data_IF_777821847884
#
_entry.id   IF_777821847884
#
_cell.length_a   1.000
_cell.length_b   1.000
_cell.length_c   1.000
_cell.angle_alpha   90.00
_cell.angle_beta   90.00
_cell.angle_gamma   90.00
#
_symmetry.space_group_name_H-M   'P 1'
#
loop_
_entity.id
_entity.type
_entity.pdbx_description
1 polymer ?
#
# COMPACT_ATOMS: atom_id res chain seq x y z
N UNK A 1 23.80 -9.73 -14.34
CA UNK A 1 23.78 -10.75 -13.47
C UNK A 1 23.99 -10.16 -12.00
N UNK A 2 25.08 -9.70 -11.76
CA UNK A 2 25.53 -9.46 -10.41
C UNK A 2 24.54 -7.99 -10.36
N UNK A 3 24.50 -6.68 -11.38
CA UNK A 3 23.71 -5.44 -11.09
C UNK A 3 22.58 -6.20 -10.40
N UNK A 4 21.99 -6.85 -11.45
CA UNK A 4 20.30 -7.22 -10.93
C UNK A 4 20.12 -7.66 -9.31
N UNK A 5 20.94 -8.61 -9.25
CA UNK A 5 21.37 -8.97 -7.76
C UNK A 5 21.47 -8.55 -6.67
N UNK A 6 22.59 -7.36 -7.00
CA UNK A 6 22.30 -5.99 -6.21
C UNK A 6 21.03 -5.32 -5.71
N UNK A 7 20.81 -4.91 -7.11
CA UNK A 7 19.48 -4.13 -7.28
C UNK A 7 18.14 -4.85 -6.19
N UNK A 8 17.84 -6.02 -6.45
CA UNK A 8 17.15 -6.99 -5.64
C UNK A 8 17.25 -7.70 -4.48
N UNK A 9 18.58 -7.02 -3.80
CA UNK A 9 18.32 -7.84 -2.72
C UNK A 9 18.50 -6.48 -1.71
N UNK A 10 18.94 -5.01 -2.85
CA UNK A 10 18.84 -4.25 -0.97
C UNK A 10 17.36 -3.36 -1.78
N UNK A 11 16.66 -3.00 -2.61
CA UNK A 11 15.74 -2.37 -2.61
C UNK A 11 14.63 -3.40 -2.20
N UNK A 12 14.48 -4.81 -2.00
CA UNK A 12 14.06 -6.01 -1.44
C UNK A 12 14.34 -6.02 0.15
N UNK A 13 15.50 -5.30 0.87
CA UNK A 13 15.37 -5.80 1.77
C UNK A 13 14.93 -4.01 3.02
N UNK A 14 15.20 -3.61 2.54
CA UNK A 14 15.61 -2.08 2.59
C UNK A 14 13.90 -1.70 3.07
N UNK A 15 13.31 -1.52 2.04
CA UNK A 15 11.58 -1.61 2.16
C UNK A 15 11.16 -2.56 2.56
N UNK A 16 11.14 -3.85 3.22
CA UNK A 16 10.78 -5.08 4.18
C UNK A 16 10.91 -4.79 5.11
N UNK A 17 12.09 -4.46 5.58
CA UNK A 17 12.57 -4.36 6.95
C UNK A 17 11.87 -2.88 7.45
N UNK A 18 11.64 -2.11 6.35
CA UNK A 18 11.19 -0.77 7.00
C UNK A 18 9.88 -1.55 7.63
N UNK A 19 9.15 -1.41 6.12
CA UNK A 19 7.78 -2.09 6.70
C UNK A 19 7.47 -3.19 7.74
N UNK A 20 8.23 -3.87 8.06
CA UNK A 20 8.15 -5.10 9.42
C UNK A 20 8.40 -4.07 10.38
N UNK A 21 9.37 -3.36 10.31
CA UNK A 21 9.83 -2.32 11.78
C UNK A 21 8.30 -1.66 12.15
N UNK A 22 7.87 -0.80 10.80
CA UNK A 22 6.25 -0.23 11.44
C UNK A 22 4.95 -1.17 11.84
N UNK A 23 5.52 -1.63 11.37
CA UNK A 23 3.93 -2.83 11.67
C UNK A 23 4.25 -3.29 12.74
N UNK A 24 5.54 -3.56 13.67
CA UNK A 24 5.62 -4.36 14.81
C UNK A 24 5.35 -3.24 15.20
N UNK A 25 5.39 -1.45 15.36
CA UNK A 25 5.83 -0.68 16.09
C UNK A 25 4.13 -0.21 16.07
N UNK A 26 3.41 -0.34 15.00
CA UNK A 26 1.94 0.08 15.09
C UNK A 26 1.04 -1.34 15.73
N UNK A 27 1.25 -2.37 15.33
CA UNK A 27 0.94 -3.19 16.57
C UNK A 27 1.23 -3.23 18.22
N UNK A 28 2.29 -3.03 18.36
CA UNK A 28 2.67 -2.53 19.79
C UNK A 28 2.09 -1.04 20.59
N UNK A 29 1.83 -0.69 19.38
CA UNK A 29 1.00 1.16 19.94
C UNK A 29 -0.72 0.21 20.15
N UNK A 30 -1.09 -0.74 19.29
CA UNK A 30 -2.33 -0.70 19.50
C UNK A 30 -2.84 -2.06 19.92
N UNK A 31 -2.48 -2.32 21.45
CA UNK A 31 -3.22 -4.05 21.40
C UNK A 31 -3.96 -4.77 21.25
N UNK A 32 -5.55 -3.69 21.59
CA UNK A 32 -6.54 -4.38 20.67
C UNK A 32 -6.38 -5.01 19.00
N UNK A 33 -5.27 -4.16 18.33
CA UNK A 33 -5.52 -4.85 16.93
C UNK A 33 -4.49 -5.87 17.13
N UNK A 34 -3.28 -5.76 17.95
CA UNK A 34 -2.17 -6.92 18.37
C UNK A 34 -2.90 -8.15 18.67
N UNK A 35 -3.70 -8.12 19.56
CA UNK A 35 -4.65 -9.17 19.92
C UNK A 35 -5.18 -9.90 19.00
N UNK A 36 -5.93 -8.83 18.01
CA UNK A 36 -7.04 -9.80 17.15
C UNK A 36 -6.03 -10.28 16.10
N UNK A 37 -4.93 -9.90 15.67
CA UNK A 37 -4.32 -10.39 14.76
C UNK A 37 -3.26 -11.70 15.51
N UNK A 38 -2.55 -12.10 16.88
CA UNK A 38 -2.31 -13.13 17.46
C UNK A 38 -3.18 -14.39 17.52
N UNK A 39 -4.91 -13.75 17.74
CA UNK A 39 -5.82 -14.63 17.66
C UNK A 39 -6.25 -15.09 16.49
N UNK A 40 -6.05 -14.78 15.47
CA UNK A 40 -5.99 -15.12 13.90
C UNK A 40 -5.04 -15.89 13.70
N UNK A 41 -4.03 -15.88 13.99
CA UNK A 41 -2.74 -16.64 14.05
C UNK A 41 -2.74 -17.43 14.72
N UNK A 42 -3.12 -17.70 15.79
CA UNK A 42 -3.08 -18.87 16.96
C UNK A 42 -4.75 -19.61 16.19
N UNK A 43 -5.55 -19.27 15.81
CA UNK A 43 -6.64 -20.13 14.97
C UNK A 43 -5.95 -20.90 13.61
N UNK A 44 -5.97 -20.19 13.20
CA UNK A 44 -4.82 -20.81 11.69
C UNK A 44 -4.15 -21.92 11.73
N UNK A 45 -3.16 -21.46 13.07
CA UNK A 45 -2.36 -22.28 13.59
C UNK A 45 -2.78 -23.83 13.61
N UNK A 46 -3.66 -23.78 14.87
CA UNK A 46 -4.40 -24.61 15.22
C UNK A 46 -4.87 -25.19 14.41
N UNK A 47 -6.02 -25.11 13.05
CA UNK A 47 -6.64 -25.68 12.07
C UNK A 47 -5.39 -25.98 10.94
N UNK A 48 -4.18 -25.77 11.11
CA UNK A 48 -3.25 -26.24 10.27
C UNK A 48 -2.35 -27.31 10.88
N UNK A 49 -2.60 -28.12 12.04
CA UNK A 49 -1.83 -28.70 12.79
C UNK A 49 -0.33 -28.38 13.38
N UNK A 50 -0.57 -26.89 13.24
CA UNK A 50 0.80 -26.01 13.72
C UNK A 50 1.99 -25.86 12.97
N UNK A 51 1.17 -25.80 11.08
CA UNK A 51 1.96 -25.81 10.21
C UNK A 51 1.75 -24.58 9.50
N UNK A 52 2.72 -23.79 9.30
CA UNK A 52 2.32 -22.58 8.35
C UNK A 52 3.32 -23.09 6.84
N UNK A 53 1.85 -23.64 6.37
CA UNK A 53 1.74 -23.71 4.96
C UNK A 53 1.25 -22.62 4.55
N UNK A 54 1.19 -22.58 3.16
CA UNK A 54 0.89 -21.28 2.36
C UNK A 54 -0.48 -21.59 1.83
N UNK A 55 -1.46 -22.74 2.50
CA UNK A 55 -2.82 -22.68 2.53
C UNK A 55 -3.31 -21.71 3.60
N UNK A 56 -1.90 -21.90 4.99
CA UNK A 56 -2.25 -21.13 6.25
C UNK A 56 -2.05 -19.98 6.09
N UNK A 57 -1.13 -19.68 5.38
CA UNK A 57 -0.81 -18.45 5.17
C UNK A 57 -1.99 -17.60 4.34
N UNK A 58 -2.68 -17.80 3.63
CA UNK A 58 -3.54 -17.20 2.45
C UNK A 58 -4.85 -17.25 4.36
N UNK A 59 -4.95 -17.77 5.04
CA UNK A 59 -5.84 -17.50 5.78
C UNK A 59 -6.07 -16.01 6.67
N UNK A 60 -4.57 -15.70 6.93
CA UNK A 60 -4.02 -14.79 8.19
C UNK A 60 -4.53 -13.37 7.31
N UNK A 61 -6.24 -12.83 7.28
CA UNK A 61 -6.58 -11.98 6.36
C UNK A 61 -6.39 -10.68 7.34
N UNK A 62 -6.57 -10.46 8.24
CA UNK A 62 -6.48 -9.79 9.31
C UNK A 62 -5.27 -9.50 9.89
N UNK A 63 -4.06 -10.19 9.06
CA UNK A 63 -2.57 -9.74 9.61
C UNK A 63 -2.41 -8.93 7.76
N UNK A 64 -2.69 -9.29 7.12
CA UNK A 64 -2.27 -8.61 5.89
C UNK A 64 -3.43 -7.40 5.85
N UNK A 65 -4.51 -6.94 6.07
CA UNK A 65 -5.18 -6.10 6.56
C UNK A 65 -4.27 -4.92 6.96
N UNK A 66 -3.45 -5.43 8.09
CA UNK A 66 -2.65 -4.71 8.95
C UNK A 66 -1.19 -4.34 8.30
N UNK A 67 -0.53 -5.47 7.65
CA UNK A 67 0.28 -5.08 6.70
C UNK A 67 0.12 -3.98 5.80
N UNK A 68 -1.17 -3.93 5.21
CA UNK A 68 -0.88 -3.54 4.20
C UNK A 68 -1.73 -1.87 5.22
N UNK A 69 -2.41 -1.29 5.67
CA UNK A 69 -2.50 -0.06 6.48
C UNK A 69 -0.99 0.16 6.88
N UNK A 70 -0.37 -0.38 7.15
CA UNK A 70 1.26 -0.45 7.83
C UNK A 70 1.89 0.48 6.10
N UNK A 71 1.62 -0.03 5.26
CA UNK A 71 1.93 0.45 3.91
C UNK A 71 1.28 1.66 3.28
N UNK A 72 0.56 1.86 4.04
CA UNK A 72 -0.50 3.19 3.33
C UNK A 72 0.35 4.14 4.10
N UNK A 73 0.36 4.10 5.87
CA UNK A 73 0.94 4.76 6.93
C UNK A 73 2.28 5.38 6.71
N UNK A 74 3.12 3.99 6.57
CA UNK A 74 4.55 4.57 6.73
C UNK A 74 5.27 4.07 5.30
N UNK A 75 4.39 4.63 4.35
CA UNK A 75 4.47 4.29 2.20
C UNK A 75 6.66 5.09 2.30
N UNK A 76 7.17 3.27 2.23
CA UNK A 76 8.69 3.72 1.55
C UNK A 76 9.22 4.34 0.85
N UNK A 77 8.17 4.69 -0.30
CA UNK A 77 8.25 5.40 -1.62
C UNK A 77 7.00 6.70 -1.97
N UNK A 78 7.51 7.84 -1.22
CA UNK A 78 6.73 8.79 -0.81
C UNK A 78 5.69 9.41 -2.04
N UNK A 79 6.99 9.15 -3.55
CA UNK A 79 6.19 10.09 -4.49
C UNK A 79 7.06 8.91 -5.41
N UNK A 80 5.71 8.63 -7.13
CA UNK A 80 6.35 8.05 -8.07
C UNK A 80 6.35 9.15 -9.31
N UNK A 81 8.03 9.25 -9.72
CA UNK A 81 8.05 9.69 -10.45
C UNK A 81 8.07 9.40 -11.96
N UNK A 82 7.52 10.15 -12.96
CA UNK A 82 7.42 9.74 -14.44
C UNK A 82 7.49 10.74 -15.33
N UNK A 83 7.96 10.30 -16.58
CA UNK A 83 8.29 11.49 -17.81
C UNK A 83 7.50 11.08 -18.64
N UNK A 84 6.69 12.47 -19.02
CA UNK A 84 5.82 12.26 -20.33
C UNK A 84 6.46 12.07 -21.44
N UNK A 85 6.03 10.89 -22.80
CA UNK A 85 7.37 10.38 -23.60
C UNK A 85 6.67 11.34 -24.93
N UNK A 86 5.69 11.01 -24.76
CA UNK A 86 5.06 12.16 -26.25
C UNK A 86 3.84 12.89 -25.30
N UNK A 87 3.44 14.37 -26.53
CA UNK A 87 2.50 15.20 -25.81
C UNK A 87 1.20 14.13 -25.80
N UNK A 88 0.83 14.40 -24.15
CA UNK A 88 -0.96 13.78 -23.80
C UNK A 88 -1.57 15.09 -23.62
N UNK A 89 -2.83 15.08 -23.91
CA UNK A 89 -4.21 15.20 -23.31
C UNK A 89 -4.52 15.11 -22.51
N UNK A 90 -4.49 14.96 -21.07
CA UNK A 90 -5.03 14.64 -19.71
C UNK A 90 -6.82 14.92 -19.98
N UNK A 91 -7.50 13.76 -19.72
CA UNK A 91 -9.01 13.75 -19.68
C UNK A 91 -9.37 14.60 -18.78
N UNK A 92 -10.74 14.75 -18.43
CA UNK A 92 -11.13 15.88 -17.45
C UNK A 92 -11.12 14.66 -16.11
N UNK A 93 -10.51 15.23 -15.07
CA UNK A 93 -10.68 14.85 -13.94
C UNK A 93 -11.73 15.33 -13.03
N UNK A 94 -12.28 16.58 -13.29
CA UNK A 94 -13.39 16.69 -12.53
C UNK A 94 -14.72 16.77 -13.17
N UNK A 95 -16.07 17.01 -13.09
CA UNK A 95 -16.68 17.34 -14.16
C UNK A 95 -16.93 18.52 -14.53
N UNK A 96 -16.58 19.88 -13.30
CA UNK A 96 -16.53 21.33 -14.08
C UNK A 96 -15.38 21.83 -14.57
N UNK A 97 -14.74 20.71 -15.11
CA UNK A 97 -13.16 20.54 -15.53
C UNK A 97 -13.39 21.06 -17.29
N UNK A 98 -13.27 22.51 -17.58
CA UNK A 98 -13.79 23.10 -19.07
C UNK A 98 -12.23 23.54 -19.83
N UNK A 99 -11.21 23.35 -19.07
CA UNK A 99 -9.56 23.49 -19.64
C UNK A 99 -9.13 22.23 -20.17
N UNK A 100 -8.58 21.88 -21.39
CA UNK A 100 -7.91 21.20 -21.70
C UNK A 100 -6.40 21.33 -21.05
N UNK A 101 -5.74 20.42 -20.55
CA UNK A 101 -4.36 20.70 -20.40
C UNK A 101 -3.70 19.71 -20.84
N UNK A 102 -2.81 20.01 -22.01
CA UNK A 102 -2.02 19.01 -22.66
C UNK A 102 -0.69 18.71 -22.16
N UNK A 103 -0.30 17.72 -21.05
CA UNK A 103 1.58 17.34 -21.06
C UNK A 103 2.85 17.49 -21.85
N UNK A 104 3.19 18.39 -22.31
CA UNK A 104 4.20 18.34 -23.72
C UNK A 104 5.05 17.10 -23.28
N UNK A 105 5.75 16.61 -24.03
CA UNK A 105 6.70 15.50 -23.93
C UNK A 105 8.01 15.89 -23.47
N UNK A 106 8.66 15.67 -22.17
CA UNK A 106 9.74 15.74 -21.44
C UNK A 106 9.17 16.60 -19.88
N UNK A 107 7.96 16.63 -20.11
CA UNK A 107 7.43 17.09 -18.91
C UNK A 107 7.45 15.85 -17.60
N UNK A 108 8.24 16.35 -16.31
CA UNK A 108 7.96 15.44 -15.42
C UNK A 108 6.90 15.36 -14.64
N UNK A 109 6.22 14.04 -14.37
CA UNK A 109 5.11 14.24 -13.89
C UNK A 109 5.65 13.15 -12.15
N UNK A 110 5.18 13.46 -11.06
CA UNK A 110 5.40 13.42 -10.19
C UNK A 110 3.77 13.04 -9.14
N UNK A 111 3.26 11.38 -8.78
CA UNK A 111 2.93 11.11 -7.95
C UNK A 111 2.59 10.89 -6.66
N UNK A 112 1.99 12.05 -6.07
CA UNK A 112 2.36 12.02 -4.59
C UNK A 112 1.48 11.18 -4.33
N UNK A 113 2.32 10.19 -3.84
CA UNK A 113 1.43 8.61 -2.82
C UNK A 113 1.25 9.03 -1.48
N UNK A 114 2.03 9.79 -0.51
CA UNK A 114 2.21 10.12 0.61
C UNK A 114 0.64 10.92 1.10
N UNK A 115 0.41 12.23 0.03
CA UNK A 115 -0.61 13.19 -0.01
C UNK A 115 -1.94 11.79 -0.22
N UNK A 116 -2.00 11.11 -1.49
CA UNK A 116 -3.28 10.67 -1.28
C UNK A 116 -3.52 9.44 -0.77
N UNK A 117 -2.53 9.04 -0.19
CA UNK A 117 -2.50 8.12 1.28
C UNK A 117 -3.37 8.43 2.68
N UNK A 118 -2.66 9.79 2.87
CA UNK A 118 -3.45 10.63 4.26
C UNK A 118 -4.61 11.29 3.39
N UNK A 119 -5.03 11.89 2.63
CA UNK A 119 -6.35 12.19 2.41
C UNK A 119 -7.17 11.81 3.01
N UNK A 120 -7.91 12.53 3.59
CA UNK A 120 -9.12 12.18 4.96
C UNK A 120 -10.46 11.82 3.69
N UNK A 121 -10.47 12.55 2.41
CA UNK A 121 -11.61 12.12 1.72
C UNK A 121 -11.53 11.22 0.87
N UNK A 122 -10.28 10.26 1.69
CA UNK A 122 -9.78 8.84 0.65
C UNK A 122 -10.27 7.58 1.97
N UNK A 123 -9.58 8.09 2.60
CA UNK A 123 -9.39 7.50 3.95
C UNK A 123 -9.59 8.47 5.19
N UNK A 124 -10.66 8.01 5.90
CA UNK A 124 -11.22 9.22 6.71
C UNK A 124 -10.67 9.17 8.13
N UNK A 125 -10.30 9.98 8.92
CA UNK A 125 -9.28 9.66 9.81
C UNK A 125 -8.01 8.71 9.48
N UNK A 126 -7.12 9.72 8.46
CA UNK A 126 -6.03 9.20 7.52
C UNK A 126 -4.70 8.91 9.03
N UNK A 127 -4.89 9.28 9.77
CA UNK A 127 -3.58 9.22 11.00
C UNK A 127 -3.89 8.08 12.21
N UNK A 128 -5.12 7.81 12.14
CA UNK A 128 -5.38 6.59 12.90
C UNK A 128 -5.00 4.78 12.06
N UNK A 129 -4.20 4.26 12.60
CA UNK A 129 -3.90 2.85 12.12
C UNK A 129 -5.45 2.05 12.38
N UNK A 130 -5.80 1.96 11.02
CA UNK A 130 -7.00 0.70 10.68
C UNK A 130 -7.01 -0.26 9.66
N UNK A 131 -7.03 -1.40 10.55
CA UNK A 131 -6.76 -2.29 9.58
C UNK A 131 -8.00 -2.81 8.79
N UNK A 132 -9.18 -2.16 9.65
CA UNK A 132 -10.40 -3.02 8.95
C UNK A 132 -10.58 -2.02 7.67
N UNK A 133 -10.11 -1.11 7.21
CA UNK A 133 -9.99 0.00 5.65
C UNK A 133 -9.56 -1.44 4.72
N UNK A 134 -8.63 -2.45 5.11
CA UNK A 134 -8.36 -3.48 4.63
C UNK A 134 -8.67 -4.80 4.49
N UNK A 135 -10.17 -4.87 4.54
CA UNK A 135 -11.08 -6.21 4.46
C UNK A 135 -11.63 -5.77 3.37
N UNK A 136 -12.24 -6.91 2.94
CA UNK A 136 -13.13 -7.12 1.49
C UNK A 136 -14.11 -5.94 1.22
N UNK A 137 -14.73 -5.93 2.48
CA UNK A 137 -15.79 -4.91 2.10
C UNK A 137 -16.00 -3.72 2.15
N UNK A 138 -14.05 -3.19 3.09
CA UNK A 138 -13.87 -1.85 2.94
C UNK A 138 -13.27 -1.34 1.99
N UNK A 139 -12.56 -2.43 1.12
CA UNK A 139 -11.73 -2.09 -0.44
C UNK A 139 -12.33 -1.93 -1.26
N UNK A 140 -13.67 -2.36 -1.19
CA UNK A 140 -14.61 -2.11 -2.52
C UNK A 140 -15.28 -0.66 -2.64
N UNK A 141 -15.25 0.31 -1.38
CA UNK A 141 -15.70 1.63 -1.50
C UNK A 141 -14.46 2.68 -1.70
N UNK A 142 -13.23 2.17 -1.93
CA UNK A 142 -11.75 3.32 -2.30
C UNK A 142 -11.50 3.38 -3.81
N UNK A 143 -11.00 4.66 -4.16
CA UNK A 143 -11.06 4.58 -5.48
C UNK A 143 -9.74 3.85 -6.26
N UNK A 144 -9.92 3.19 -7.30
CA UNK A 144 -9.14 2.27 -7.92
C UNK A 144 -7.78 2.40 -7.50
N UNK A 145 -7.20 3.36 -7.40
CA UNK A 145 -5.22 3.38 -7.72
C UNK A 145 -5.22 4.52 -6.54
N UNK A 146 -6.19 4.56 -5.50
CA UNK A 146 -5.97 5.23 -4.20
C UNK A 146 -5.24 4.66 -3.64
N UNK A 147 -4.86 3.47 -3.10
CA UNK A 147 -3.41 2.79 -2.58
C UNK A 147 -2.69 2.48 -3.33
N UNK A 148 -1.35 3.05 -3.26
CA UNK A 148 -0.19 3.34 -4.04
C UNK A 148 1.26 2.44 -2.76
N UNK A 149 0.98 1.33 -2.37
CA UNK A 149 2.11 1.10 -1.05
C UNK A 149 3.03 0.29 -2.14
N UNK A 150 2.83 -0.19 -2.95
CA UNK A 150 3.85 -1.01 -3.97
C UNK A 150 3.55 -0.50 -5.62
N UNK A 151 2.98 0.60 -5.64
CA UNK A 151 2.82 1.80 -7.17
C UNK A 151 1.99 0.85 -7.87
N UNK A 152 1.69 1.20 -9.18
CA UNK A 152 0.29 0.98 -10.17
C UNK A 152 0.99 0.69 -11.52
N UNK A 153 0.78 0.01 -12.11
CA UNK A 153 0.95 -0.03 -14.16
C UNK A 153 2.11 -1.45 -14.49
N UNK A 154 2.32 -0.73 -15.76
CA UNK A 154 3.45 -1.85 -16.26
C UNK A 154 4.68 -1.44 -15.59
N UNK A 155 5.58 -0.76 -14.86
CA UNK A 155 6.59 -0.70 -13.98
C UNK A 155 6.46 -1.28 -12.56
N UNK A 156 5.27 -1.69 -11.83
CA UNK A 156 5.17 -2.81 -10.99
C UNK A 156 6.28 -4.18 -11.61
#
# INVERSE_FOLDING_TARGET
>A
LVGHSVTFLSEGFETSSSMMSYLLYELASNPSIQDRVVKELRTVLEESDGQLTEAALHKLVYMEAAMMETLRMHTPVFTLPRICTQDYELPPQFPTDTKRITLRRGTSVIIPVYAIHYDPDIYPMPYKFDPDRFLEENRKSRPRHAFLGFGEGPRL
#
